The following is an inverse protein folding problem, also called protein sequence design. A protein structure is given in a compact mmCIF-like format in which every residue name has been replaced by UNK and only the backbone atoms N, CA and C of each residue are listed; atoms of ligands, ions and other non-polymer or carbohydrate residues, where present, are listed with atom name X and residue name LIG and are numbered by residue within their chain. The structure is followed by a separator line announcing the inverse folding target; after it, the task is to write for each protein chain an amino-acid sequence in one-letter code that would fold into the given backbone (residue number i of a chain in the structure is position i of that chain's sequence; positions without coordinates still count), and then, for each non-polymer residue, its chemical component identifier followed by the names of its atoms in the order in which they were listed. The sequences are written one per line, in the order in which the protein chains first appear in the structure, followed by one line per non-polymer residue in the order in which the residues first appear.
data_IF_854821991471
#
_entry.id   IF_854821991471
#
_cell.length_a   1.000
_cell.length_b   1.000
_cell.length_c   1.000
_cell.angle_alpha   90.00
_cell.angle_beta   90.00
_cell.angle_gamma   90.00
#
_symmetry.space_group_name_H-M   'P 1'
#
loop_
_entity.id
_entity.type
_entity.pdbx_description
1 polymer ?
#
# COMPACT_ATOMS: atom_id res chain seq x y z
N UNK A 1 -12.13 -1.21 1.95
CA UNK A 1 -11.51 -0.71 2.14
C UNK A 1 -10.13 -2.15 2.84
N UNK A 2 -9.84 -3.48 3.61
CA UNK A 2 -9.31 -4.28 3.90
C UNK A 2 -8.68 -4.81 2.78
N UNK A 3 -9.40 -5.21 1.97
CA UNK A 3 -9.52 -6.27 0.35
C UNK A 3 -7.99 -5.00 -0.21
N UNK A 4 -8.33 -3.39 -0.47
CA UNK A 4 -7.32 -2.76 -0.98
C UNK A 4 -6.46 -2.44 -0.67
N UNK A 5 -5.98 -2.18 1.05
CA UNK A 5 -4.77 -2.07 1.90
C UNK A 5 -4.20 -3.38 1.46
N UNK A 6 -4.26 -5.11 1.45
CA UNK A 6 -3.75 -5.56 0.89
C UNK A 6 -3.44 -5.79 -0.07
N UNK A 7 -3.63 -5.61 -0.95
CA UNK A 7 -3.59 -5.28 -2.87
C UNK A 7 -2.51 -4.13 -2.68
N UNK A 8 -2.52 -2.97 -1.92
CA UNK A 8 -1.65 -1.85 -2.04
C UNK A 8 -0.30 -2.59 -1.67
N UNK A 9 -0.18 -3.18 -0.92
CA UNK A 9 1.60 -3.72 -0.13
C UNK A 9 1.78 -4.57 -1.29
N UNK A 10 1.16 -5.81 -1.57
CA UNK A 10 1.48 -7.10 -2.68
C UNK A 10 1.88 -6.05 -4.11
N UNK A 11 0.81 -5.19 -4.46
CA UNK A 11 1.02 -4.32 -5.69
C UNK A 11 2.52 -3.03 -5.57
N UNK A 12 2.64 -2.57 -4.57
CA UNK A 12 3.24 -1.10 -4.33
C UNK A 12 5.05 -2.29 -4.85
N UNK A 13 5.00 -3.48 -3.99
CA UNK A 13 6.15 -3.93 -4.10
C UNK A 13 6.95 -4.76 -5.38
N UNK A 14 5.71 -4.92 -5.55
CA UNK A 14 5.68 -5.98 -7.10
C UNK A 14 6.30 -5.46 -9.03
N UNK A 15 5.50 -3.99 -9.51
CA UNK A 15 5.42 -3.27 -10.52
C UNK A 15 6.12 -2.12 -9.89
N UNK A 16 6.22 -1.55 -11.07
CA UNK A 16 6.78 0.10 -11.34
C UNK A 16 5.70 0.39 -12.93
N UNK A 17 5.40 1.72 -12.89
CA UNK A 17 4.98 1.99 -14.33
C UNK A 17 5.66 3.12 -14.42
N UNK A 18 6.66 3.36 -15.29
CA UNK A 18 7.10 4.45 -15.90
C UNK A 18 6.40 5.40 -17.36
N UNK A 19 6.14 6.33 -16.70
CA UNK A 19 5.34 7.70 -17.69
C UNK A 19 6.30 8.68 -17.57
N UNK A 20 7.78 8.70 -17.83
CA UNK A 20 8.51 9.49 -18.26
C UNK A 20 8.08 10.59 -19.51
N UNK A 21 7.96 11.96 -19.06
CA UNK A 21 7.74 12.40 -20.31
C UNK A 21 8.77 13.72 -20.85
N UNK A 22 8.87 14.19 -21.64
CA UNK A 22 9.29 15.05 -22.15
C UNK A 22 8.95 16.76 -21.79
N UNK A 23 8.93 17.62 -21.20
CA UNK A 23 8.70 18.63 -21.05
C UNK A 23 9.26 20.01 -21.13
N UNK A 24 9.37 20.67 -22.14
CA UNK A 24 10.27 22.34 -22.41
C UNK A 24 11.86 21.78 -22.41
N UNK A 25 12.24 20.71 -22.99
CA UNK A 25 13.35 19.98 -23.44
C UNK A 25 13.79 19.61 -21.77
N UNK A 26 13.19 19.33 -20.51
CA UNK A 26 13.29 18.11 -19.52
C UNK A 26 12.68 17.23 -19.66
N UNK A 27 13.38 16.23 -19.54
CA UNK A 27 13.08 14.63 -18.66
C UNK A 27 12.35 14.51 -17.64
N UNK A 28 10.85 14.98 -17.43
CA UNK A 28 10.46 14.31 -16.22
C UNK A 28 10.63 13.12 -15.54
N UNK A 29 11.22 12.56 -14.94
CA UNK A 29 11.06 10.64 -14.57
C UNK A 29 10.04 10.50 -13.77
N UNK A 30 8.74 9.95 -14.21
CA UNK A 30 7.35 9.96 -13.52
C UNK A 30 7.13 8.09 -13.56
N UNK A 31 7.91 7.55 -12.11
CA UNK A 31 7.77 6.71 -11.90
C UNK A 31 7.07 6.58 -10.95
N UNK A 32 5.95 5.36 -10.94
CA UNK A 32 4.35 5.21 -9.85
C UNK A 32 4.63 3.61 -9.65
N UNK A 33 4.30 3.46 -8.20
CA UNK A 33 4.46 1.95 -8.02
C UNK A 33 2.96 1.36 -9.03
N UNK A 34 2.43 0.48 -8.59
CA UNK A 34 1.22 -0.03 -9.05
C UNK A 34 0.00 0.32 -7.30
N UNK A 35 0.61 -0.38 -6.88
CA UNK A 35 0.09 0.19 -5.55
C UNK A 35 -0.51 1.29 -5.21
N UNK A 36 0.10 2.58 -5.94
CA UNK A 36 -0.73 3.73 -5.43
C UNK A 36 -1.97 3.70 -6.27
N UNK A 37 -2.62 2.88 -6.70
CA UNK A 37 -4.07 2.80 -7.62
C UNK A 37 -5.14 2.50 -6.55
N UNK A 38 -4.97 1.69 -5.85
CA UNK A 38 -5.85 1.55 -4.63
C UNK A 38 -5.34 2.33 -3.64
N UNK A 39 -4.76 3.33 -3.54
CA UNK A 39 -4.59 4.35 -2.32
C UNK A 39 -5.68 4.84 -2.63
N UNK A 40 -6.37 6.07 -3.25
CA UNK A 40 -7.70 6.51 -3.16
C UNK A 40 -8.85 5.96 -2.64
N UNK A 41 -9.17 4.48 -2.61
CA UNK A 41 -10.37 3.79 -2.60
C UNK A 41 -9.96 3.61 -0.74
N UNK A 42 -8.55 3.65 -0.50
CA UNK A 42 -8.76 3.78 1.03
C UNK A 42 -9.22 4.59 1.13
N UNK A 43 -9.05 5.64 1.24
CA UNK A 43 -9.62 7.38 2.05
C UNK A 43 -11.06 7.03 2.16
N UNK A 44 -11.43 6.85 0.21
CA UNK A 44 -12.89 7.03 0.46
C UNK A 44 -13.46 5.86 1.21
N UNK A 45 -13.24 4.98 1.47
CA UNK A 45 -14.07 4.02 2.57
C UNK A 45 -13.99 4.72 3.47
N UNK A 46 -12.86 4.75 4.30
CA UNK A 46 -12.58 5.25 5.15
C UNK A 46 -13.33 6.88 6.07
N UNK A 47 -13.55 7.61 4.95
CA UNK A 47 -14.31 8.68 5.00
C UNK A 47 -16.21 8.21 4.74
N UNK A 48 -16.33 7.21 3.75
CA UNK A 48 -17.45 6.69 4.15
C UNK A 48 -18.23 6.22 5.29
N UNK A 49 -17.13 5.57 5.61
CA UNK A 49 -17.58 4.69 7.12
C UNK A 49 -17.98 5.61 8.48
N UNK A 50 -16.85 6.72 8.19
CA UNK A 50 -16.80 8.19 8.94
C UNK A 50 -18.38 8.54 8.96
N UNK A 51 -18.78 8.67 7.76
CA UNK A 51 -19.78 9.51 7.61
C UNK A 51 -21.19 8.90 7.67
N UNK A 52 -21.34 7.72 7.79
CA UNK A 52 -22.28 6.75 7.78
C UNK A 52 -22.49 6.34 9.34
N UNK A 53 -21.33 5.30 10.08
CA UNK A 53 -20.90 5.49 11.27
C UNK A 53 -20.35 6.10 11.92
N UNK A 54 -19.91 7.21 12.15
CA UNK A 54 -19.42 8.08 12.46
C UNK A 54 -17.44 7.43 13.31
N UNK A 55 -17.09 8.38 13.79
CA UNK A 55 -15.63 8.86 14.02
C UNK A 55 -15.40 7.32 14.78
N UNK A 56 -15.97 6.74 15.66
CA UNK A 56 -15.11 5.55 16.41
C UNK A 56 -15.42 4.28 15.56
N UNK A 57 -16.50 4.05 15.11
CA UNK A 57 -16.20 3.10 13.75
C UNK A 57 -15.27 2.75 12.98
N UNK A 58 -15.20 4.06 11.95
CA UNK A 58 -13.98 4.56 11.35
C UNK A 58 -12.83 4.16 11.73
N UNK A 59 -12.06 4.53 13.31
CA UNK A 59 -10.64 4.54 13.67
C UNK A 59 -10.72 2.70 14.04
N UNK A 60 -12.10 2.10 14.30
CA UNK A 60 -11.74 0.41 14.58
C UNK A 60 -11.13 -0.04 13.20
N UNK A 61 -11.72 0.47 11.97
CA UNK A 61 -11.58 0.35 10.73
C UNK A 61 -10.17 0.15 10.16
N UNK A 62 -10.02 1.55 10.54
CA UNK A 62 -8.18 1.62 10.26
C UNK A 62 -7.20 0.41 11.46
N UNK A 63 -7.64 0.44 12.99
CA UNK A 63 -6.93 -0.28 13.66
C UNK A 63 -7.10 -1.92 13.00
N UNK A 64 -8.13 -2.45 12.35
CA UNK A 64 -8.40 -3.43 11.83
C UNK A 64 -7.30 -3.70 10.14
N UNK A 65 -7.50 -2.59 9.96
CA UNK A 65 -6.84 -2.71 8.84
C UNK A 65 -4.58 -3.06 9.09
N UNK A 66 -4.51 -1.83 10.54
CA UNK A 66 -3.06 -2.40 10.93
C UNK A 66 -2.95 -4.05 11.38
N UNK A 67 -4.04 -4.72 11.75
CA UNK A 67 -4.12 -6.00 12.33
C UNK A 67 -3.19 -7.18 11.18
N UNK A 68 -4.77 -6.50 9.91
CA UNK A 68 -4.14 -7.63 9.01
C UNK A 68 -3.39 -7.28 8.54
N UNK A 69 -2.36 -5.82 8.43
CA UNK A 69 -0.99 -5.74 7.98
C UNK A 69 -0.46 -6.53 8.37
N UNK A 70 -0.43 -6.90 10.01
CA UNK A 70 0.66 -7.59 11.01
C UNK A 70 0.76 -8.87 10.39
N UNK A 71 -0.94 -9.32 10.16
CA UNK A 71 -1.41 -10.52 10.05
C UNK A 71 -0.52 -11.03 8.57
N UNK A 72 -0.60 -10.92 7.38
CA UNK A 72 0.11 -10.69 6.41
C UNK A 72 1.40 -10.69 6.12
N UNK A 73 1.83 -9.81 7.29
CA UNK A 73 3.60 -9.95 7.69
C UNK A 73 4.03 -11.12 8.30
N UNK A 74 3.10 -11.25 8.71
CA UNK A 74 3.42 -12.85 9.82
C UNK A 74 3.72 -14.05 9.13
N UNK A 75 2.68 -14.44 8.50
CA UNK A 75 2.82 -15.61 7.26
C UNK A 75 4.06 -15.19 6.01
N UNK A 76 3.90 -14.21 5.61
CA UNK A 76 5.36 -14.33 4.78
C UNK A 76 6.85 -14.15 5.36
N UNK A 77 6.68 -13.74 6.92
CA UNK A 77 7.97 -14.42 7.80
C UNK A 77 7.80 -15.83 7.82
N UNK A 78 6.68 -16.24 8.47
CA UNK A 78 6.87 -17.64 8.33
C UNK A 78 7.21 -18.61 7.34
N UNK A 79 6.43 -18.13 6.29
CA UNK A 79 6.93 -18.97 5.27
C UNK A 79 8.36 -18.92 4.56
N UNK A 80 9.09 -17.96 5.30
CA UNK A 80 10.39 -17.79 4.33
C UNK A 80 11.11 -18.06 5.73
N UNK A 81 10.55 -18.68 6.72
CA UNK A 81 11.13 -19.95 8.03
C UNK A 81 11.25 -21.37 7.13
N UNK A 82 10.21 -21.46 6.47
CA UNK A 82 10.50 -23.19 5.98
C UNK A 82 11.28 -23.12 4.29
N UNK A 83 11.81 -23.86 5.23
CA UNK A 83 13.06 -23.94 3.71
C UNK A 83 12.42 -24.78 2.55
N UNK A 84 13.39 -24.67 1.43
CA UNK A 84 12.84 -25.18 0.24
C UNK A 84 12.89 -26.40 -0.11
N UNK A 85 12.24 -27.31 -0.81
CA UNK A 85 12.17 -28.52 -0.91
C UNK A 85 14.07 -28.68 -1.58
N UNK A 86 15.04 -29.35 -1.21
CA UNK A 86 16.38 -29.54 -1.39
C UNK A 86 17.23 -29.70 -2.85
N UNK A 87 15.76 -30.35 -3.60
CA UNK A 87 15.86 -30.72 -5.13
C UNK A 87 15.69 -29.26 -5.94
N UNK A 88 14.88 -28.55 -4.94
CA UNK A 88 15.32 -27.15 -6.15
C UNK A 88 16.34 -26.33 -5.94
N UNK A 89 16.93 -26.31 -4.68
CA UNK A 89 18.12 -25.27 -4.21
C UNK A 89 19.36 -26.39 -5.14
N UNK A 90 19.47 -27.37 -5.31
CA UNK A 90 20.89 -27.95 -5.71
C UNK A 90 20.99 -27.70 -7.31
N UNK A 91 19.76 -28.25 -8.09
CA UNK A 91 19.88 -28.24 -9.40
C UNK A 91 19.23 -27.26 -10.54
N UNK A 92 19.01 -25.90 -9.86
CA UNK A 92 18.45 -25.21 -10.65
C UNK A 92 19.36 -23.61 -9.98
N UNK A 93 19.98 -23.20 -11.72
CA UNK A 93 20.58 -21.88 -11.31
C UNK A 93 19.90 -20.78 -11.21
N UNK A 94 20.59 -20.11 -10.74
CA UNK A 94 19.46 -18.76 -9.85
C UNK A 94 18.64 -18.05 -11.22
N UNK A 95 19.00 -18.22 -11.64
CA UNK A 95 18.17 -17.11 -13.25
C UNK A 95 18.50 -18.36 -14.57
N UNK A 96 17.72 -18.66 -14.97
CA UNK A 96 17.90 -19.75 -16.80
C UNK A 96 17.98 -18.34 -17.55
N UNK A 97 18.94 -18.58 -18.69
CA UNK A 97 18.55 -17.98 -19.64
C UNK A 97 18.29 -18.80 -21.02
N UNK A 98 16.60 -18.60 -21.30
CA UNK A 98 16.14 -19.08 -22.69
C UNK A 98 15.95 -18.44 -23.38
N UNK A 99 16.45 -18.16 -24.90
CA UNK A 99 15.98 -17.25 -25.89
C UNK A 99 15.89 -16.00 -25.79
N UNK A 100 17.05 -15.55 -25.11
CA UNK A 100 17.58 -13.81 -24.55
C UNK A 100 16.59 -13.41 -23.90
N UNK A 101 15.52 -14.86 -22.88
CA UNK A 101 14.80 -14.18 -21.73
C UNK A 101 15.17 -15.02 -20.34
N UNK A 102 15.48 -13.62 -19.46
CA UNK A 102 15.91 -14.22 -18.17
C UNK A 102 14.64 -14.72 -17.37
N UNK A 103 14.73 -15.98 -17.31
CA UNK A 103 13.74 -16.02 -16.06
C UNK A 103 14.49 -17.03 -14.76
N UNK A 104 13.85 -16.01 -13.85
CA UNK A 104 14.45 -16.39 -12.04
C UNK A 104 12.92 -17.44 -11.45
N UNK A 105 13.73 -18.27 -11.11
CA UNK A 105 13.23 -19.49 -10.51
C UNK A 105 12.39 -18.90 -9.11
N UNK A 106 10.80 -19.30 -8.85
CA UNK A 106 9.69 -19.15 -8.34
C UNK A 106 10.15 -18.63 -6.69
N UNK A 107 11.18 -19.65 -6.19
CA UNK A 107 12.00 -19.62 -5.34
C UNK A 107 12.63 -18.46 -4.88
N UNK A 108 13.58 -18.19 -5.81
CA UNK A 108 14.14 -16.69 -5.52
C UNK A 108 13.48 -15.18 -5.59
N UNK A 109 12.32 -15.39 -6.66
CA UNK A 109 11.16 -14.73 -6.73
C UNK A 109 10.74 -14.00 -5.10
N UNK A 110 10.24 -15.52 -4.65
CA UNK A 110 9.39 -15.26 -3.16
C UNK A 110 10.58 -14.71 -2.22
N UNK A 111 11.44 -15.04 -2.16
CA UNK A 111 12.96 -14.75 -1.46
C UNK A 111 13.08 -12.79 -1.47
N UNK A 112 13.07 -12.70 -2.75
CA UNK A 112 13.51 -11.03 -3.14
C UNK A 112 12.29 -10.48 -3.07
N UNK A 113 11.06 -10.75 -3.37
CA UNK A 113 9.61 -10.14 -3.00
C UNK A 113 9.80 -10.04 -1.66
N UNK A 114 9.96 -10.98 -0.86
CA UNK A 114 9.85 -10.80 1.07
C UNK A 114 10.63 -9.89 1.24
N UNK A 115 12.04 -9.45 0.92
CA UNK A 115 13.24 -9.07 1.75
C UNK A 115 12.68 -7.57 1.09
N UNK A 116 12.07 -7.09 0.12
CA UNK A 116 11.66 -5.94 -0.30
C UNK A 116 10.51 -5.58 0.24
N UNK A 117 8.97 -6.46 0.38
CA UNK A 117 7.69 -6.27 1.02
C UNK A 117 8.17 -6.24 2.60
N UNK A 118 8.49 -6.65 3.09
CA UNK A 118 8.85 -6.66 4.42
C UNK A 118 9.69 -5.38 5.26
N UNK A 119 10.62 -4.88 4.26
CA UNK A 119 11.34 -3.41 4.64
C UNK A 119 10.18 -2.65 4.40
N UNK A 120 9.56 -2.26 2.79
CA UNK A 120 8.77 -1.62 2.44
C UNK A 120 7.47 -0.99 3.14
N UNK A 121 6.66 -2.32 3.82
CA UNK A 121 5.39 -2.57 4.56
C UNK A 121 6.31 -1.96 6.18
N UNK A 122 6.95 -2.19 6.61
CA UNK A 122 7.32 -2.20 7.72
C UNK A 122 7.45 -0.31 7.92
N UNK A 123 7.77 0.27 7.11
CA UNK A 123 8.37 1.34 7.17
C UNK A 123 6.82 2.22 6.87
N UNK A 124 6.17 1.97 5.55
CA UNK A 124 5.02 2.35 5.45
C UNK A 124 4.02 2.39 6.47
N UNK A 125 3.71 1.06 7.52
CA UNK A 125 2.82 1.14 8.62
C UNK A 125 2.56 2.45 9.52
N UNK A 126 3.44 2.62 9.90
CA UNK A 126 3.75 3.72 10.94
C UNK A 126 2.84 5.25 9.96
N UNK A 127 3.35 5.86 8.90
CA UNK A 127 3.11 6.92 7.80
C UNK A 127 1.75 6.13 7.37
N UNK A 128 1.08 5.36 6.80
CA UNK A 128 -0.88 4.80 6.53
C UNK A 128 -1.20 5.19 8.05
N UNK A 129 -0.86 4.80 9.29
CA UNK A 129 -2.08 5.16 10.39
C UNK A 129 -1.44 6.45 10.93
N UNK A 130 -0.27 7.32 10.78
CA UNK A 130 -0.62 8.32 11.28
C UNK A 130 -1.61 8.95 9.96
N UNK A 131 -1.23 9.16 8.57
CA UNK A 131 -2.31 9.25 7.48
C UNK A 131 -3.90 9.25 7.73
N UNK A 132 -3.80 7.92 8.00
CA UNK A 132 -5.70 7.48 8.26
C UNK A 132 -6.09 7.94 9.37
N UNK A 133 -5.55 7.98 10.84
CA UNK A 133 -6.10 8.85 11.74
C UNK A 133 -6.22 10.35 11.71
N UNK A 134 -5.49 10.90 11.15
CA UNK A 134 -5.18 12.73 10.69
C UNK A 134 -6.37 12.74 9.34
N UNK A 135 -6.08 12.12 8.69
CA UNK A 135 -7.51 11.85 7.73
C UNK A 135 -9.28 11.82 8.35
N UNK A 136 -9.33 10.79 9.18
CA UNK A 136 -10.15 11.02 10.13
C UNK A 136 -10.57 11.73 11.15
N UNK A 137 -9.58 12.41 11.93
CA UNK A 137 -9.82 13.54 12.24
C UNK A 137 -10.46 14.99 11.66
N UNK A 138 -9.81 15.01 10.71
CA UNK A 138 -10.07 16.02 9.72
C UNK A 138 -11.30 16.34 9.13
N UNK A 139 -11.66 15.00 8.73
CA UNK A 139 -12.79 14.82 8.25
C UNK A 139 -13.68 15.28 9.56
N UNK A 140 -13.90 14.64 10.48
CA UNK A 140 -14.65 14.81 11.68
C UNK A 140 -14.92 16.54 12.29
N UNK A 141 -13.69 16.93 12.16
CA UNK A 141 -13.59 18.60 12.49
C UNK A 141 -14.61 19.35 11.33
N UNK A 142 -13.96 18.88 10.05
CA UNK A 142 -14.65 19.52 8.78
C UNK A 142 -16.30 19.04 8.96
N UNK A 143 -16.83 18.36 9.18
CA UNK A 143 -17.81 17.45 9.51
C UNK A 143 -18.89 18.09 10.56
N UNK A 144 -18.55 18.39 11.80
CA UNK A 144 -18.69 19.30 12.73
C UNK A 144 -18.71 20.73 12.13
N UNK A 145 -17.87 21.51 11.38
CA UNK A 145 -18.07 22.87 10.65
C UNK A 145 -18.92 23.42 9.79
N UNK A 146 -18.89 22.15 8.91
CA UNK A 146 -19.83 22.40 7.58
C UNK A 146 -21.02 21.40 7.50
N UNK A 147 -21.65 20.77 8.58
CA UNK A 147 -22.92 20.11 8.57
C UNK A 147 -22.71 18.58 7.91
N UNK A 148 -24.09 18.55 7.22
CA UNK A 148 -24.49 17.50 6.63
C UNK A 148 -24.15 17.84 4.88
N UNK A 149 -23.44 19.07 5.03
CA UNK A 149 -23.95 19.62 3.64
C UNK A 149 -22.25 19.79 3.22
N UNK A 150 -21.96 19.28 1.66
CA UNK A 150 -20.69 19.14 1.16
C UNK A 150 -19.77 18.36 1.59
N UNK A 151 -20.76 17.12 1.51
CA UNK A 151 -19.60 15.76 1.52
C UNK A 151 -18.20 15.84 0.76
N UNK A 152 -18.52 16.28 -0.64
CA UNK A 152 -17.13 16.30 -1.51
C UNK A 152 -15.90 17.51 -0.64
N UNK A 153 -16.12 18.29 -0.33
CA UNK A 153 -15.31 19.21 0.30
C UNK A 153 -14.39 18.35 1.31
N UNK A 154 -15.28 17.62 2.12
CA UNK A 154 -14.53 17.23 3.56
C UNK A 154 -13.41 16.01 2.83
N UNK A 155 -13.68 15.29 2.01
CA UNK A 155 -13.63 14.17 1.56
C UNK A 155 -12.00 14.53 1.06
N UNK A 156 -12.04 15.39 0.13
CA UNK A 156 -11.21 15.85 -0.68
C UNK A 156 -10.24 16.58 0.30
N UNK A 157 -10.55 17.61 1.58
CA UNK A 157 -9.60 18.20 2.13
C UNK A 157 -8.99 17.20 2.57
N UNK A 158 -10.04 16.04 3.68
CA UNK A 158 -8.98 15.60 4.63
C UNK A 158 -8.11 14.49 3.92
N UNK A 159 -8.15 13.84 2.74
CA UNK A 159 -7.84 12.92 2.09
C UNK A 159 -6.53 13.69 1.32
N UNK A 160 -6.47 15.08 1.08
CA UNK A 160 -5.03 15.83 0.48
C UNK A 160 -4.32 16.62 1.78
N UNK A 161 -4.83 16.85 3.26
CA UNK A 161 -3.81 16.93 4.31
C UNK A 161 -3.32 15.37 4.72
N UNK A 162 -3.77 14.29 4.80
CA UNK A 162 -3.70 13.14 5.52
C UNK A 162 -2.27 12.76 4.42
N UNK A 163 -2.49 12.75 3.18
CA UNK A 163 -1.49 12.30 1.93
C UNK A 163 -0.34 13.05 1.83
N UNK A 164 -0.56 14.86 2.34
CA UNK A 164 0.67 15.55 2.50
C UNK A 164 1.63 14.83 3.70
N UNK A 165 0.89 14.41 5.04
CA UNK A 165 1.86 13.83 6.03
C UNK A 165 2.41 12.68 5.65
N UNK A 166 1.58 11.55 4.61
CA UNK A 166 2.16 10.00 4.13
C UNK A 166 3.28 10.56 3.51
N UNK A 167 3.13 11.71 2.78
CA UNK A 167 4.67 11.82 2.11
C UNK A 167 5.71 12.55 2.31
N UNK A 168 5.49 13.10 3.79
CA UNK A 168 6.69 13.18 4.79
C UNK A 168 7.33 12.35 5.65
#
# INVERSE_FOLDING_TARGET
FLGSITLLNILGTSKFIDYSFAFLGFEVPFVIAIGVLPYPITFLCTDLISELYGKKRANWVVWMGLALNVWVMFFIWLAGILDPPEQILTNSPLYEINNNEVFIHSEYAFYHIRKLSMGATLASMIAYLSAQFIDVNIFHYLKNKTGDKKLWLRNNVSTLISQLVDST
#
